data_IF_405131200442
#
_entry.id   IF_405131200442
#
_cell.length_a   1.000
_cell.length_b   1.000
_cell.length_c   1.000
_cell.angle_alpha   90.00
_cell.angle_beta   90.00
_cell.angle_gamma   90.00
#
_symmetry.space_group_name_H-M   'P 1'
#
loop_
_entity.id
_entity.type
_entity.pdbx_description
1 polymer ?
#
# COMPACT_ATOMS: atom_id res chain seq x y z
N UNK A 1 -19.09 -12.88 38.71
CA UNK A 1 -19.54 -13.97 37.84
C UNK A 1 -18.17 -13.89 37.09
N UNK A 2 -17.92 -15.36 36.89
CA UNK A 2 -16.90 -15.40 36.14
C UNK A 2 -17.20 -16.47 35.08
N UNK A 3 -17.24 -15.85 33.89
CA UNK A 3 -17.25 -16.14 32.54
C UNK A 3 -16.29 -16.93 31.68
N UNK A 4 -16.48 -18.05 32.18
CA UNK A 4 -15.64 -19.36 31.13
C UNK A 4 -16.03 -18.86 29.65
N UNK A 5 -15.27 -18.94 28.68
CA UNK A 5 -15.37 -19.31 27.33
C UNK A 5 -14.80 -19.91 27.50
N UNK A 6 -15.18 -20.92 26.22
CA UNK A 6 -14.88 -22.39 25.72
C UNK A 6 -13.26 -21.57 24.87
N UNK A 7 -12.25 -22.85 24.83
CA UNK A 7 -10.90 -22.11 24.15
C UNK A 7 -11.79 -22.12 22.71
N UNK A 8 -12.55 -23.07 22.57
CA UNK A 8 -12.76 -23.58 20.61
C UNK A 8 -13.19 -22.54 20.13
N UNK A 9 -14.23 -21.69 21.09
CA UNK A 9 -14.67 -20.31 20.45
C UNK A 9 -14.01 -19.28 19.89
N UNK A 10 -12.88 -18.94 20.76
CA UNK A 10 -12.25 -17.94 21.10
C UNK A 10 -11.24 -18.72 19.40
N UNK A 11 -10.65 -19.74 19.22
CA UNK A 11 -10.21 -20.15 18.14
C UNK A 11 -10.68 -19.85 17.01
N UNK A 12 -11.88 -19.93 17.04
CA UNK A 12 -12.98 -19.85 15.49
C UNK A 12 -12.93 -18.18 15.21
N UNK A 13 -12.99 -17.36 16.52
CA UNK A 13 -13.66 -16.17 16.15
C UNK A 13 -12.35 -15.61 15.68
N UNK A 14 -10.93 -15.58 16.58
CA UNK A 14 -9.49 -15.84 16.40
C UNK A 14 -9.07 -15.57 14.92
N UNK A 15 -9.57 -17.00 14.19
CA UNK A 15 -8.93 -17.70 13.21
C UNK A 15 -9.68 -16.63 12.09
N UNK A 16 -11.14 -16.47 11.99
CA UNK A 16 -11.99 -15.38 11.15
C UNK A 16 -11.34 -14.10 11.33
N UNK A 17 -11.02 -13.85 11.97
CA UNK A 17 -10.47 -12.02 12.11
C UNK A 17 -8.84 -11.81 11.95
N UNK A 18 -8.24 -12.87 11.95
CA UNK A 18 -6.74 -12.64 11.05
C UNK A 18 -6.78 -13.59 9.50
N UNK A 19 -8.23 -13.92 9.42
CA UNK A 19 -7.81 -14.49 7.58
C UNK A 19 -9.01 -13.12 7.29
N UNK A 20 -9.95 -12.26 7.75
CA UNK A 20 -10.23 -11.03 7.32
C UNK A 20 -9.31 -10.28 7.26
N UNK A 21 -8.44 -10.20 8.38
CA UNK A 21 -7.21 -8.98 7.91
C UNK A 21 -5.90 -9.35 7.22
N UNK A 22 -6.10 -10.32 7.01
CA UNK A 22 -5.47 -10.97 5.88
C UNK A 22 -5.34 -10.10 4.14
N UNK A 23 -7.07 -11.07 4.48
CA UNK A 23 -7.49 -10.70 2.98
C UNK A 23 -7.83 -9.06 2.84
N UNK A 24 -7.94 -8.68 3.70
CA UNK A 24 -7.73 -6.69 3.85
C UNK A 24 -6.76 -6.15 3.31
N UNK A 25 -5.86 -6.83 3.83
CA UNK A 25 -4.24 -6.55 3.85
C UNK A 25 -3.78 -6.84 2.03
N UNK A 26 -4.45 -7.78 1.48
CA UNK A 26 -4.35 -8.56 0.37
C UNK A 26 -5.28 -7.20 -0.92
N UNK A 27 -6.65 -6.90 -0.32
CA UNK A 27 -7.04 -5.90 -1.15
C UNK A 27 -6.73 -4.92 -1.68
N UNK A 28 -6.20 -4.12 0.08
CA UNK A 28 -5.45 -2.82 -0.37
C UNK A 28 -4.09 -2.76 -1.92
N UNK A 29 -3.65 -3.80 -1.41
CA UNK A 29 -2.39 -4.07 -2.13
C UNK A 29 -2.40 -4.07 -3.76
N UNK A 30 -3.05 -5.25 -3.59
CA UNK A 30 -4.08 -5.11 -5.28
C UNK A 30 -5.05 -4.04 -5.64
N UNK A 31 -5.84 -3.23 -4.71
CA UNK A 31 -6.18 -1.89 -5.37
C UNK A 31 -4.73 -0.81 -5.65
N UNK A 32 -4.17 -0.62 -4.95
CA UNK A 32 -2.83 0.14 -5.39
C UNK A 32 -2.17 0.01 -6.10
N UNK A 33 -2.08 -1.83 -6.46
CA UNK A 33 -1.05 -1.87 -8.02
C UNK A 33 -2.20 -1.43 -9.38
N UNK A 34 -2.98 -1.80 -9.02
CA UNK A 34 -4.24 -2.45 -10.65
C UNK A 34 -4.73 -0.24 -10.53
N UNK A 35 -4.23 0.55 -9.66
CA UNK A 35 -4.57 1.95 -9.16
C UNK A 35 -3.36 2.82 -10.16
N UNK A 36 -2.51 2.17 -9.88
CA UNK A 36 -1.18 2.39 -10.91
C UNK A 36 -0.98 2.35 -11.96
N UNK A 37 -1.39 1.89 -12.85
CA UNK A 37 -1.76 2.01 -14.23
C UNK A 37 -2.71 3.29 -14.40
N UNK A 38 -3.39 3.93 -13.52
CA UNK A 38 -4.23 5.07 -14.18
C UNK A 38 -3.28 6.29 -14.46
N UNK A 39 -2.14 5.82 -13.16
CA UNK A 39 -1.05 6.89 -13.36
C UNK A 39 -0.28 7.38 -15.09
N UNK A 40 -0.19 8.95 -15.41
CA UNK A 40 0.75 9.07 -16.21
C UNK A 40 2.21 8.77 -16.34
N UNK A 41 2.98 8.78 -17.18
CA UNK A 41 4.33 8.42 -17.22
C UNK A 41 5.13 8.96 -15.99
N UNK A 42 4.69 10.31 -15.80
CA UNK A 42 5.86 10.94 -15.11
C UNK A 42 5.25 11.74 -13.78
N UNK A 43 4.08 10.82 -13.15
CA UNK A 43 3.11 11.74 -11.66
C UNK A 43 4.18 12.26 -10.46
N UNK A 44 3.16 13.81 -10.61
CA UNK A 44 4.15 14.25 -9.38
C UNK A 44 3.26 14.04 -8.07
N UNK A 45 3.94 13.89 -6.67
CA UNK A 45 3.65 13.24 -5.46
C UNK A 45 2.42 13.33 -5.14
N UNK A 46 1.40 14.50 -5.73
CA UNK A 46 0.21 14.65 -5.44
C UNK A 46 -0.60 14.38 -6.22
N UNK A 47 -0.81 13.72 -7.20
CA UNK A 47 -1.14 12.88 -8.38
C UNK A 47 -1.19 11.11 -8.21
N UNK A 48 0.24 10.97 -7.56
CA UNK A 48 0.35 9.54 -7.26
C UNK A 48 -0.11 9.53 -5.63
N UNK A 49 -0.13 10.49 -4.84
CA UNK A 49 -1.51 10.53 -3.20
C UNK A 49 -2.76 9.97 -4.16
N UNK A 50 -3.15 11.16 -5.05
CA UNK A 50 -4.93 11.00 -5.07
C UNK A 50 -5.30 9.79 -6.01
N UNK A 51 -4.09 9.35 -7.30
CA UNK A 51 -4.96 7.76 -8.10
C UNK A 51 -4.32 6.91 -6.83
N UNK A 52 -3.27 6.69 -6.02
CA UNK A 52 -3.01 5.40 -5.37
C UNK A 52 -4.03 5.82 -3.78
N UNK A 53 -4.83 6.66 -3.69
CA UNK A 53 -5.51 6.72 -2.28
C UNK A 53 -4.36 6.88 -1.24
N UNK A 54 -2.93 7.38 -1.28
CA UNK A 54 -2.29 7.14 0.01
C UNK A 54 -1.85 8.36 0.41
N UNK A 55 -1.52 8.54 1.83
CA UNK A 55 -1.51 9.52 2.46
C UNK A 55 -0.02 10.00 1.98
N UNK A 56 0.79 11.10 2.78
CA UNK A 56 2.28 11.82 2.02
C UNK A 56 2.92 11.11 3.26
N UNK A 57 2.51 10.65 4.37
CA UNK A 57 3.77 9.65 4.93
C UNK A 57 3.83 8.05 4.15
N UNK A 58 2.57 7.49 3.72
CA UNK A 58 3.12 6.79 2.76
C UNK A 58 4.00 6.52 1.60
N UNK A 59 4.05 7.59 0.90
CA UNK A 59 4.43 7.99 -0.56
C UNK A 59 6.10 8.48 0.65
N UNK A 60 6.23 9.14 1.41
CA UNK A 60 7.47 9.52 2.10
C UNK A 60 7.98 8.14 3.09
N UNK A 61 7.68 7.13 3.12
CA UNK A 61 8.04 6.36 3.57
C UNK A 61 8.43 5.03 2.18
N UNK A 62 7.84 5.27 1.19
CA UNK A 62 8.11 4.14 0.19
C UNK A 62 9.66 5.71 -0.77
N UNK A 63 9.55 6.62 -0.41
CA UNK A 63 10.93 7.16 -0.77
C UNK A 63 12.07 6.97 -0.06
N UNK A 64 11.99 6.81 1.08
CA UNK A 64 13.02 6.41 2.00
C UNK A 64 13.38 4.69 1.87
N UNK A 65 12.36 4.03 1.75
CA UNK A 65 12.59 2.74 1.06
C UNK A 65 13.52 2.63 -0.29
N UNK A 66 13.61 3.51 -1.19
CA UNK A 66 14.45 3.37 -2.44
C UNK A 66 13.23 3.64 -3.41
N UNK A 67 12.36 3.90 -3.29
CA UNK A 67 11.09 4.35 -4.57
C UNK A 67 11.90 5.76 -5.09
N UNK A 68 12.79 5.27 -6.43
CA UNK A 68 13.56 6.56 -7.43
C UNK A 68 12.37 7.71 -7.91
N UNK A 69 12.86 9.14 -7.27
CA UNK A 69 12.34 10.33 -7.80
C UNK A 69 13.35 10.78 -8.31
N UNK A 70 12.66 11.49 -10.04
CA UNK A 70 13.63 12.55 -10.02
C UNK A 70 13.05 13.78 -10.04
N UNK A 71 13.72 14.50 -9.75
CA UNK A 71 13.64 16.16 -9.07
C UNK A 71 13.53 17.30 -10.87
N UNK A 72 12.37 17.72 -10.87
CA UNK A 72 12.87 18.38 -11.85
C UNK A 72 12.97 19.67 -11.81
N UNK A 73 12.63 20.42 -10.66
CA UNK A 73 12.37 21.36 -10.19
C UNK A 73 12.41 21.52 -8.70
N UNK A 74 12.88 22.35 -7.75
CA UNK A 74 12.93 22.75 -6.25
C UNK A 74 11.54 21.97 -5.80
N UNK A 75 11.08 22.42 -6.54
CA UNK A 75 9.08 21.83 -5.92
C UNK A 75 8.60 20.69 -6.80
N UNK A 76 9.06 20.47 -8.07
CA UNK A 76 8.34 19.50 -8.99
C UNK A 76 9.27 18.36 -8.48
N UNK A 77 8.60 17.04 -7.86
CA UNK A 77 8.94 16.15 -7.76
C UNK A 77 8.21 14.69 -8.60
N UNK A 78 9.00 14.35 -9.62
CA UNK A 78 7.82 13.42 -10.46
C UNK A 78 8.24 11.59 -10.04
N UNK A 79 7.70 10.87 -10.25
CA UNK A 79 8.11 9.20 -9.81
C UNK A 79 7.51 8.82 -11.47
N UNK A 80 8.40 8.03 -11.64
CA UNK A 80 8.37 7.64 -13.21
C UNK A 80 7.34 6.42 -12.93
N UNK A 81 6.13 5.90 -13.72
CA UNK A 81 5.05 4.85 -13.47
C UNK A 81 6.01 3.59 -13.53
N UNK A 82 7.01 3.20 -14.27
CA UNK A 82 7.29 2.06 -14.10
C UNK A 82 8.15 1.75 -13.36
N UNK A 83 8.84 2.80 -12.60
CA UNK A 83 10.00 2.40 -11.32
C UNK A 83 8.55 2.24 -10.00
N UNK A 84 7.65 3.13 -10.32
CA UNK A 84 6.69 2.78 -9.16
C UNK A 84 6.05 1.63 -9.30
N UNK A 85 5.85 1.19 -10.49
CA UNK A 85 5.31 -0.34 -10.91
C UNK A 85 6.15 -1.33 -10.18
N UNK A 86 7.58 -0.89 -10.42
CA UNK A 86 8.34 -1.75 -10.03
C UNK A 86 8.76 -2.03 -8.51
N UNK A 87 8.81 -1.01 -7.94
CA UNK A 87 9.00 -0.66 -6.45
C UNK A 87 7.84 -1.54 -6.09
N UNK A 88 6.44 -1.01 -6.43
CA UNK A 88 5.45 -1.86 -5.39
C UNK A 88 5.53 -3.25 -6.38
N UNK A 89 6.39 -4.06 -7.45
CA UNK A 89 6.08 -5.54 -6.94
C UNK A 89 7.45 -5.80 -6.22
N UNK A 90 8.03 -5.49 -6.19
CA UNK A 90 9.38 -5.77 -5.36
C UNK A 90 9.15 -5.48 -3.81
N UNK A 91 8.65 -5.17 -3.65
CA UNK A 91 8.27 -4.68 -2.00
C UNK A 91 6.52 -5.02 -1.78
N UNK A 92 5.95 -5.62 -2.55
CA UNK A 92 4.41 -5.86 -2.50
C UNK A 92 4.36 -7.35 -2.99
N UNK A 93 5.02 -8.26 -4.12
CA UNK A 93 5.30 -9.98 -4.16
C UNK A 93 5.28 -10.47 -2.70
N UNK A 94 4.98 -11.57 -3.14
CA UNK A 94 5.00 -12.86 -2.03
C UNK A 94 5.54 -13.76 -2.19
#
# INVERSE_FOLDING_TARGET
MKITVPDELIADELTEQIVRKVLDALDERLKVMNKSVELPPYPNKSEVKKVLGIGDDKLTHWINLGLKTQQWSKLDIRIERSELQRFLKENFEF
#
